data_IF_970835451244
#
_entry.id   IF_970835451244
#
_cell.length_a   1.000
_cell.length_b   1.000
_cell.length_c   1.000
_cell.angle_alpha   90.00
_cell.angle_beta   90.00
_cell.angle_gamma   90.00
#
_symmetry.space_group_name_H-M   'P 1'
#
loop_
_entity.id
_entity.type
_entity.pdbx_description
1 polymer ?
#
# COMPACT_ATOMS: atom_id res chain seq x y z
N UNK A 1 -20.44 9.84 -35.39
CA UNK A 1 -20.83 10.58 -34.00
C UNK A 1 -20.75 9.29 -33.17
N UNK A 2 -20.24 9.29 -31.78
CA UNK A 2 -19.93 8.00 -31.09
C UNK A 2 -21.66 8.07 -30.41
N UNK A 3 -21.71 6.93 -30.52
CA UNK A 3 -23.50 6.41 -30.64
C UNK A 3 -24.30 6.79 -28.98
N UNK A 4 -23.31 7.72 -28.02
CA UNK A 4 -24.13 8.40 -26.12
C UNK A 4 -24.41 7.16 -25.78
N UNK A 5 -24.89 7.71 -24.71
CA UNK A 5 -25.66 6.52 -23.66
C UNK A 5 -26.95 6.64 -24.21
N UNK A 6 -27.97 5.81 -24.67
CA UNK A 6 -28.93 5.88 -25.45
C UNK A 6 -30.18 4.97 -24.19
N UNK A 7 -29.64 5.26 -23.07
CA UNK A 7 -30.46 5.04 -22.42
C UNK A 7 -32.05 5.66 -21.90
N UNK A 8 -33.16 4.74 -21.43
CA UNK A 8 -34.37 5.02 -21.79
C UNK A 8 -35.36 4.33 -20.63
N UNK A 9 -36.20 4.85 -19.97
CA UNK A 9 -37.38 4.15 -19.09
C UNK A 9 -37.72 3.27 -19.79
N UNK A 10 -38.33 2.02 -19.26
CA UNK A 10 -38.65 0.71 -20.16
C UNK A 10 -39.84 1.23 -20.90
N UNK A 11 -40.06 0.86 -22.25
CA UNK A 11 -41.02 1.23 -23.28
C UNK A 11 -41.03 2.93 -23.86
N UNK A 12 -39.58 3.62 -23.81
CA UNK A 12 -39.92 4.82 -23.87
C UNK A 12 -38.51 4.91 -24.88
N UNK A 13 -38.80 6.02 -25.68
CA UNK A 13 -38.30 5.93 -27.09
C UNK A 13 -36.55 5.99 -26.55
N UNK A 14 -35.35 5.18 -26.70
CA UNK A 14 -34.23 5.47 -26.68
C UNK A 14 -33.27 6.36 -26.33
N UNK A 15 -32.70 6.86 -25.31
CA UNK A 15 -32.39 8.54 -25.18
C UNK A 15 -33.13 9.27 -24.67
N UNK A 16 -33.98 9.24 -24.38
CA UNK A 16 -35.39 9.99 -23.71
C UNK A 16 -35.21 10.10 -22.22
N UNK A 17 -33.82 8.93 -21.64
CA UNK A 17 -33.54 9.72 -20.37
C UNK A 17 -32.09 8.67 -19.68
N UNK A 18 -31.64 10.03 -20.25
CA UNK A 18 -29.84 9.05 -19.99
C UNK A 18 -29.75 9.07 -18.51
N UNK A 19 -28.53 8.05 -18.68
CA UNK A 19 -27.82 7.71 -17.61
C UNK A 19 -27.06 8.60 -17.21
N UNK A 20 -26.55 8.13 -15.70
CA UNK A 20 -25.30 8.81 -14.85
C UNK A 20 -24.21 8.33 -15.59
N UNK A 21 -23.39 9.60 -16.18
CA UNK A 21 -22.02 9.62 -15.98
C UNK A 21 -21.27 8.50 -15.53
N UNK A 22 -20.14 7.90 -15.52
CA UNK A 22 -19.41 7.00 -14.61
C UNK A 22 -18.31 8.18 -13.54
N UNK A 23 -18.11 7.44 -12.40
CA UNK A 23 -17.12 8.13 -11.25
C UNK A 23 -16.32 8.69 -12.46
N UNK A 24 -15.47 8.63 -13.16
CA UNK A 24 -14.29 9.13 -13.54
C UNK A 24 -14.69 10.28 -14.54
N UNK A 25 -15.83 10.36 -15.25
CA UNK A 25 -16.28 11.51 -15.96
C UNK A 25 -16.78 12.43 -15.28
N UNK A 26 -17.07 12.07 -13.83
CA UNK A 26 -17.81 13.37 -13.24
C UNK A 26 -16.68 13.45 -12.49
N UNK A 27 -15.49 13.01 -12.04
CA UNK A 27 -14.17 13.19 -11.39
C UNK A 27 -13.56 14.65 -11.83
N UNK A 28 -13.27 14.20 -13.39
CA UNK A 28 -12.62 15.28 -14.77
C UNK A 28 -13.53 16.39 -14.81
N UNK A 29 -14.70 16.41 -14.80
CA UNK A 29 -15.55 17.49 -14.89
C UNK A 29 -15.56 18.48 -13.71
N UNK A 30 -14.82 17.90 -12.47
CA UNK A 30 -15.18 18.76 -11.34
C UNK A 30 -16.39 18.79 -10.96
N UNK A 31 -17.51 17.66 -10.92
CA UNK A 31 -18.59 17.84 -10.52
C UNK A 31 -18.57 17.02 -9.71
N UNK A 32 -17.84 15.74 -8.96
CA UNK A 32 -17.40 15.38 -7.99
C UNK A 32 -15.97 15.22 -7.21
N UNK A 33 -16.32 14.98 -6.06
CA UNK A 33 -14.98 14.55 -5.70
C UNK A 33 -14.74 13.27 -4.76
N UNK A 34 -14.21 11.78 -5.33
CA UNK A 34 -14.43 10.65 -4.61
C UNK A 34 -13.76 10.99 -3.20
N UNK A 35 -14.73 10.04 -2.16
CA UNK A 35 -13.71 9.91 -1.02
C UNK A 35 -12.77 8.81 -1.31
N UNK A 36 -12.13 9.33 0.11
CA UNK A 36 -10.65 8.02 -0.21
C UNK A 36 -10.68 7.08 1.46
N UNK A 37 -11.64 6.30 1.59
CA UNK A 37 -11.73 5.95 2.66
C UNK A 37 -10.93 4.74 3.55
N UNK A 38 -10.37 4.61 4.44
CA UNK A 38 -9.59 3.86 5.51
C UNK A 38 -10.27 2.41 5.36
N UNK A 39 -9.25 1.52 5.48
CA UNK A 39 -9.38 0.02 5.47
C UNK A 39 -10.59 -0.29 6.78
N UNK A 40 -11.83 -1.09 6.26
CA UNK A 40 -12.86 -1.47 7.53
C UNK A 40 -14.10 -1.73 6.28
N UNK A 41 -15.36 -2.08 6.68
CA UNK A 41 -16.35 -1.79 5.92
C UNK A 41 -17.04 -0.58 5.71
N UNK A 42 -16.91 -0.23 4.50
CA UNK A 42 -17.35 0.66 3.98
C UNK A 42 -18.91 0.83 3.16
N UNK A 43 -19.86 1.45 3.39
CA UNK A 43 -21.07 1.72 2.39
C UNK A 43 -20.93 2.57 1.29
N UNK A 44 -21.29 2.02 0.24
CA UNK A 44 -21.56 2.75 -0.79
C UNK A 44 -23.11 2.56 -1.71
N UNK A 45 -23.33 3.69 -2.38
CA UNK A 45 -25.00 3.80 -2.90
C UNK A 45 -24.56 4.82 -4.29
N UNK A 46 -25.92 4.66 -4.38
CA UNK A 46 -26.16 5.33 -6.09
C UNK A 46 -25.33 7.22 -5.84
N UNK A 47 -24.55 7.49 -6.73
CA UNK A 47 -24.08 8.73 -6.68
C UNK A 47 -25.53 9.84 -7.25
N UNK A 48 -25.03 10.56 -6.57
CA UNK A 48 -25.57 12.23 -7.23
C UNK A 48 -27.15 11.93 -6.54
N UNK A 49 -27.15 11.25 -5.08
CA UNK A 49 -28.03 11.31 -4.18
C UNK A 49 -28.12 12.28 -3.43
N UNK A 50 -26.75 12.77 -3.10
CA UNK A 50 -26.20 13.89 -2.36
C UNK A 50 -25.56 13.12 -1.05
N UNK A 51 -25.95 11.45 -1.11
CA UNK A 51 -25.29 10.59 0.25
C UNK A 51 -24.47 9.90 0.11
N UNK A 52 -24.01 9.47 -1.00
CA UNK A 52 -23.27 8.61 -1.17
C UNK A 52 -22.19 9.20 -2.72
N UNK A 53 -21.17 9.74 -2.51
CA UNK A 53 -20.09 9.88 -3.18
C UNK A 53 -19.21 8.67 -3.86
N UNK A 54 -18.68 8.70 -5.02
CA UNK A 54 -17.93 7.39 -5.59
C UNK A 54 -16.72 7.57 -4.66
N UNK A 55 -15.77 5.99 -4.36
CA UNK A 55 -14.62 5.62 -3.63
C UNK A 55 -13.70 5.60 -4.25
N UNK A 56 -13.01 6.29 -4.06
CA UNK A 56 -10.93 6.29 -4.90
C UNK A 56 -10.36 5.73 -3.96
N UNK A 57 -10.10 4.50 -4.42
CA UNK A 57 -9.02 3.73 -3.89
C UNK A 57 -7.50 3.48 -4.60
N UNK A 58 -6.84 3.81 -4.15
CA UNK A 58 -5.12 4.22 -4.15
C UNK A 58 -4.30 3.64 -3.58
N UNK A 59 -3.17 3.04 -4.04
CA UNK A 59 -1.97 2.53 -3.01
C UNK A 59 -1.12 3.79 -2.77
N UNK A 60 -0.74 3.83 -1.85
CA UNK A 60 0.62 4.65 -1.30
C UNK A 60 2.02 4.13 -1.99
N UNK A 61 2.34 2.76 -2.50
CA UNK A 61 3.52 2.43 -2.88
C UNK A 61 3.15 2.55 -4.46
N UNK A 62 2.54 3.05 -5.11
CA UNK A 62 2.16 3.50 -6.48
C UNK A 62 2.18 4.94 -6.90
N UNK A 63 2.28 4.79 -7.86
CA UNK A 63 1.87 5.81 -9.10
C UNK A 63 0.61 6.99 -8.33
N UNK A 64 0.26 8.25 -7.72
CA UNK A 64 -1.48 8.72 -7.53
C UNK A 64 -1.96 8.74 -8.89
N UNK A 65 -1.40 8.75 -10.07
CA UNK A 65 -2.33 8.60 -11.19
C UNK A 65 -2.93 7.67 -11.78
N UNK A 66 -2.63 6.47 -11.37
CA UNK A 66 -3.17 4.86 -11.28
C UNK A 66 -3.94 4.10 -9.52
N UNK A 67 -5.00 3.92 -10.21
CA UNK A 67 -5.85 3.93 -8.90
C UNK A 67 -7.62 3.62 -9.54
N UNK A 68 -8.08 2.97 -8.17
CA UNK A 68 -9.84 2.22 -8.83
C UNK A 68 -10.53 3.39 -8.22
N UNK A 69 -11.78 3.58 -9.17
CA UNK A 69 -13.08 3.85 -8.41
C UNK A 69 -13.89 2.87 -8.50
N UNK A 70 -14.46 2.93 -7.33
CA UNK A 70 -15.83 2.42 -7.26
C UNK A 70 -17.16 3.26 -6.98
N UNK A 71 -18.17 2.57 -7.68
CA UNK A 71 -19.68 3.23 -7.54
C UNK A 71 -20.62 2.29 -7.40
N UNK A 72 -21.80 2.38 -6.83
CA UNK A 72 -22.91 1.81 -7.24
C UNK A 72 -23.96 1.87 -7.91
N UNK A 73 -24.13 1.28 -9.66
CA UNK A 73 -25.18 1.59 -10.37
C UNK A 73 -26.15 0.79 -9.95
N UNK A 74 -27.51 1.41 -9.97
CA UNK A 74 -29.03 0.90 -9.75
C UNK A 74 -29.90 1.64 -10.56
N UNK A 75 -31.01 0.89 -10.95
CA UNK A 75 -32.08 0.90 -11.56
C UNK A 75 -32.83 2.47 -10.93
N UNK A 76 -32.27 3.31 -10.01
CA UNK A 76 -33.24 4.78 -9.57
C UNK A 76 -32.20 5.61 -10.25
N UNK A 77 -33.21 6.94 -9.47
CA UNK A 77 -32.68 7.90 -10.36
C UNK A 77 -32.42 8.76 -11.97
N UNK A 78 -31.47 9.00 -12.33
CA UNK A 78 -30.37 9.04 -13.43
C UNK A 78 -30.65 7.76 -14.67
N UNK A 79 -29.98 6.54 -13.17
CA UNK A 79 -29.86 5.21 -13.71
C UNK A 79 -31.12 4.72 -14.08
N UNK A 80 -31.99 4.79 -13.86
CA UNK A 80 -33.47 4.40 -14.28
C UNK A 80 -33.58 4.13 -15.59
N UNK A 81 -32.85 5.03 -16.43
CA UNK A 81 -32.33 4.89 -17.92
C UNK A 81 -31.75 3.71 -18.48
N UNK A 82 -30.97 3.04 -17.95
CA UNK A 82 -30.51 1.68 -17.95
C UNK A 82 -32.08 0.18 -18.32
N UNK A 83 -32.77 0.35 -17.84
CA UNK A 83 -34.22 -0.47 -17.52
C UNK A 83 -35.18 -0.32 -19.19
N UNK A 84 -34.52 0.84 -19.63
CA UNK A 84 -35.20 0.58 -20.88
C UNK A 84 -34.55 -0.03 -22.42
N UNK A 85 -33.32 -0.14 -21.75
CA UNK A 85 -31.86 -1.14 -22.69
C UNK A 85 -32.66 -1.78 -22.94
N UNK A 86 -33.65 -2.56 -23.74
CA UNK A 86 -34.18 -3.75 -24.20
C UNK A 86 -33.65 -3.78 -25.30
N UNK A 87 -33.01 -5.37 -25.12
CA UNK A 87 -32.41 -6.10 -26.36
C UNK A 87 -30.51 -6.26 -26.04
N UNK A 88 -30.14 -5.57 -24.70
CA UNK A 88 -29.15 -5.66 -24.13
C UNK A 88 -29.73 -6.74 -23.45
N UNK A 89 -29.24 -8.19 -23.20
CA UNK A 89 -29.20 -9.14 -22.30
C UNK A 89 -28.61 -8.63 -20.77
N UNK A 90 -29.32 -8.78 -20.01
CA UNK A 90 -28.49 -8.60 -18.30
C UNK A 90 -29.37 -7.62 -17.47
N UNK A 91 -30.50 -6.38 -18.05
CA UNK A 91 -31.24 -5.63 -17.11
C UNK A 91 -32.78 -5.85 -16.50
N UNK A 92 -33.12 -6.90 -16.92
CA UNK A 92 -34.22 -7.83 -15.96
C UNK A 92 -34.03 -8.45 -15.07
N UNK A 93 -34.39 -7.81 -13.79
CA UNK A 93 -34.32 -8.15 -12.42
C UNK A 93 -32.94 -7.87 -12.00
N UNK A 94 -32.49 -6.57 -12.52
CA UNK A 94 -31.49 -6.07 -11.98
C UNK A 94 -31.27 -4.88 -10.94
N UNK A 95 -31.25 -4.78 -9.64
CA UNK A 95 -31.35 -4.21 -8.39
C UNK A 95 -30.46 -3.58 -7.99
N UNK A 96 -28.85 -3.07 -8.38
CA UNK A 96 -27.57 -2.90 -8.73
C UNK A 96 -26.69 -3.53 -8.49
N UNK A 97 -25.51 -2.85 -8.63
CA UNK A 97 -24.64 -3.29 -8.21
C UNK A 97 -23.30 -2.38 -8.40
N UNK A 98 -22.14 -3.10 -8.10
CA UNK A 98 -20.82 -2.01 -7.97
C UNK A 98 -20.20 -2.35 -9.38
N UNK A 99 -19.88 -0.74 -9.80
CA UNK A 99 -18.55 -0.84 -10.89
C UNK A 99 -17.46 -0.35 -10.12
N UNK A 100 -16.77 -1.43 -10.38
CA UNK A 100 -15.43 -0.91 -10.34
C UNK A 100 -14.04 -0.34 -11.41
N UNK A 101 -13.84 0.67 -11.93
CA UNK A 101 -13.04 1.64 -12.96
C UNK A 101 -11.26 1.33 -12.58
N UNK A 102 -10.83 0.87 -13.37
CA UNK A 102 -9.22 0.83 -13.57
C UNK A 102 -8.66 2.84 -13.95
N UNK A 103 -8.03 3.03 -13.28
CA UNK A 103 -7.72 4.41 -13.96
C UNK A 103 -6.31 4.65 -14.03
N UNK A 104 -5.75 5.29 -14.73
CA UNK A 104 -4.74 5.23 -15.27
C UNK A 104 -4.45 6.82 -16.24
N UNK A 105 -4.54 7.82 -15.28
CA UNK A 105 -4.71 9.48 -15.59
C UNK A 105 -3.14 9.86 -16.31
N UNK A 106 -2.68 9.15 -16.72
CA UNK A 106 -1.38 8.91 -17.98
C UNK A 106 -1.68 8.82 -19.23
N UNK A 107 -2.77 7.82 -19.29
CA UNK A 107 -2.66 7.36 -20.90
C UNK A 107 -3.30 8.62 -21.52
N UNK A 108 -2.89 8.42 -22.88
CA UNK A 108 -3.17 9.18 -23.71
C UNK A 108 -2.25 10.60 -24.04
N UNK A 109 -2.38 11.46 -24.59
CA UNK A 109 -2.06 12.93 -24.53
C UNK A 109 -2.32 14.00 -22.93
N UNK A 110 -3.86 13.51 -22.35
CA UNK A 110 -3.86 14.03 -21.45
C UNK A 110 -5.17 15.19 -22.30
N UNK A 111 -5.15 15.24 -23.63
CA UNK A 111 -6.63 16.22 -24.10
C UNK A 111 -7.51 15.18 -24.82
N UNK A 112 -8.68 15.58 -24.65
CA UNK A 112 -10.03 14.65 -25.08
C UNK A 112 -10.14 15.88 -26.64
N UNK A 113 -9.43 16.67 -26.99
CA UNK A 113 -9.90 17.68 -28.06
C UNK A 113 -9.88 16.95 -29.13
N UNK A 114 -8.75 16.25 -29.48
CA UNK A 114 -8.24 15.65 -31.23
C UNK A 114 -8.88 14.04 -30.94
N UNK A 115 -9.77 13.67 -30.41
CA UNK A 115 -10.48 12.09 -29.94
C UNK A 115 -9.52 11.44 -28.83
N UNK A 116 -10.64 10.68 -28.75
CA UNK A 116 -11.08 10.06 -27.66
C UNK A 116 -9.35 8.71 -27.40
N UNK A 117 -8.14 9.37 -27.03
CA UNK A 117 -6.63 8.87 -26.77
C UNK A 117 -6.49 7.48 -25.79
N UNK A 118 -7.41 8.56 -24.69
CA UNK A 118 -7.46 8.12 -23.44
C UNK A 118 -7.89 6.79 -23.57
N UNK A 119 -9.16 5.94 -23.91
CA UNK A 119 -9.37 4.94 -24.06
C UNK A 119 -9.63 4.46 -24.81
N UNK A 120 -8.48 4.83 -26.16
CA UNK A 120 -8.36 3.92 -27.62
C UNK A 120 -7.97 2.94 -27.23
N UNK A 121 -8.40 1.51 -27.80
CA UNK A 121 -7.63 0.01 -27.75
C UNK A 121 -6.44 0.66 -28.10
N UNK A 122 -5.19 -0.23 -28.08
CA UNK A 122 -3.98 -0.40 -28.50
C UNK A 122 -3.43 -1.20 -28.34
N UNK A 123 -3.14 -2.52 -29.07
CA UNK A 123 -2.79 -3.52 -28.71
C UNK A 123 -1.60 -3.88 -27.54
N UNK A 124 -1.48 -4.27 -26.45
CA UNK A 124 -0.29 -4.11 -26.25
C UNK A 124 -0.10 -2.68 -25.30
N UNK A 125 -1.15 -2.08 -25.46
CA UNK A 125 -1.08 -0.50 -24.25
C UNK A 125 -2.12 -1.19 -23.33
N UNK A 126 -2.23 0.14 -22.31
CA UNK A 126 -3.63 0.76 -21.67
C UNK A 126 -4.52 1.03 -21.84
N UNK A 127 -5.29 1.13 -21.13
CA UNK A 127 -6.66 2.42 -20.93
C UNK A 127 -6.85 3.36 -19.97
N UNK A 128 -7.24 4.31 -20.39
CA UNK A 128 -6.74 5.31 -19.26
C UNK A 128 -8.25 5.05 -18.30
N UNK A 129 -9.34 4.69 -18.60
CA UNK A 129 -10.14 4.37 -17.62
C UNK A 129 -11.24 3.71 -18.02
N UNK A 130 -11.01 2.30 -17.84
CA UNK A 130 -11.79 0.97 -17.86
C UNK A 130 -12.89 0.24 -16.83
N UNK A 131 -13.59 -0.47 -17.19
CA UNK A 131 -14.53 -1.46 -16.45
C UNK A 131 -13.63 -2.42 -15.90
N UNK A 132 -13.67 -3.00 -14.80
CA UNK A 132 -13.18 -3.97 -14.23
C UNK A 132 -14.25 -5.06 -13.97
N UNK A 133 -14.15 -5.66 -14.94
CA UNK A 133 -15.73 -6.61 -15.24
C UNK A 133 -15.90 -7.56 -14.47
N UNK A 134 -16.64 -7.37 -13.62
CA UNK A 134 -16.90 -8.78 -12.79
C UNK A 134 -16.98 -10.59 -13.23
N UNK A 135 -17.27 -11.00 -14.44
CA UNK A 135 -17.59 -11.44 -15.60
C UNK A 135 -16.29 -11.74 -16.53
N UNK A 136 -15.55 -11.05 -16.53
CA UNK A 136 -13.89 -11.62 -17.32
C UNK A 136 -14.19 -10.18 -18.47
N UNK A 137 -12.77 -10.12 -18.50
CA UNK A 137 -12.40 -9.08 -19.77
C UNK A 137 -12.77 -9.05 -21.13
N UNK A 138 -13.82 -8.44 -21.24
CA UNK A 138 -14.96 -8.63 -22.49
C UNK A 138 -14.45 -7.36 -23.06
N UNK A 139 -14.21 -6.11 -22.73
CA UNK A 139 -14.57 -4.85 -23.19
C UNK A 139 -13.27 -4.45 -23.42
N UNK A 140 -12.36 -4.66 -22.57
CA UNK A 140 -10.79 -4.12 -22.48
C UNK A 140 -10.26 -5.28 -23.77
N UNK A 141 -10.38 -6.52 -24.30
CA UNK A 141 -10.03 -7.16 -25.17
C UNK A 141 -9.93 -7.27 -26.14
N UNK A 142 -11.03 -6.53 -26.89
CA UNK A 142 -11.20 -7.50 -28.31
C UNK A 142 -10.82 -5.91 -29.37
N UNK A 143 -11.09 -5.18 -29.52
CA UNK A 143 -11.36 -4.05 -30.03
C UNK A 143 -12.21 -4.31 -31.17
N UNK A 144 -13.03 -4.95 -30.93
CA UNK A 144 -14.61 -5.31 -31.73
C UNK A 144 -15.39 -4.59 -31.71
N UNK A 145 -16.04 -4.03 -32.87
CA UNK A 145 -17.44 -3.52 -32.38
C UNK A 145 -18.90 -4.61 -32.41
N UNK A 146 -18.34 -5.65 -31.71
CA UNK A 146 -19.41 -6.99 -31.96
C UNK A 146 -20.03 -6.78 -30.66
N UNK A 147 -21.26 -7.20 -30.19
CA UNK A 147 -22.41 -7.35 -29.26
C UNK A 147 -21.59 -7.69 -27.99
N UNK A 148 -20.45 -8.69 -28.12
CA UNK A 148 -19.68 -8.87 -27.21
C UNK A 148 -18.89 -8.63 -26.37
N UNK A 149 -18.70 -7.28 -26.87
CA UNK A 149 -17.48 -5.97 -26.29
C UNK A 149 -18.44 -5.07 -25.42
N UNK A 150 -19.64 -5.29 -24.89
CA UNK A 150 -20.69 -4.40 -24.39
C UNK A 150 -20.88 -4.53 -22.96
N UNK A 151 -20.73 -3.74 -22.03
CA UNK A 151 -21.12 -4.13 -20.31
C UNK A 151 -22.92 -4.61 -20.57
N UNK A 152 -22.91 -5.47 -19.46
CA UNK A 152 -23.92 -5.69 -18.95
C UNK A 152 -24.39 -5.73 -17.49
N UNK A 153 -25.56 -6.45 -16.65
CA UNK A 153 -25.62 -6.51 -15.39
C UNK A 153 -24.62 -6.93 -14.82
N UNK A 154 -23.99 -8.39 -15.57
CA UNK A 154 -23.45 -9.19 -14.97
C UNK A 154 -21.56 -8.48 -14.96
N UNK A 155 -21.33 -7.58 -15.46
CA UNK A 155 -20.47 -6.85 -15.34
C UNK A 155 -20.07 -6.04 -14.19
N UNK A 156 -20.93 -6.70 -13.45
CA UNK A 156 -20.77 -5.21 -11.71
C UNK A 156 -20.75 -6.10 -10.52
N UNK A 157 -19.97 -5.83 -10.00
CA UNK A 157 -19.86 -6.58 -8.62
C UNK A 157 -20.72 -6.75 -7.40
N UNK A 158 -21.39 -7.85 -7.62
CA UNK A 158 -22.30 -7.88 -6.15
C UNK A 158 -22.45 -9.37 -5.96
N UNK A 159 -23.18 -9.52 -4.51
CA UNK A 159 -23.40 -10.64 -4.56
C UNK A 159 -24.32 -11.68 -4.84
N UNK A 160 -24.77 -12.75 -5.22
CA UNK A 160 -25.41 -13.54 -6.06
C UNK A 160 -25.21 -13.23 -7.54
N UNK A 161 -24.16 -12.73 -8.38
CA UNK A 161 -24.22 -12.12 -9.70
C UNK A 161 -23.75 -13.74 -10.38
N UNK A 162 -24.63 -14.14 -10.99
CA UNK A 162 -24.19 -15.56 -11.39
C UNK A 162 -22.75 -16.51 -12.63
N UNK A 163 -22.64 -15.25 -13.13
CA UNK A 163 -21.85 -15.01 -13.76
C UNK A 163 -19.95 -14.48 -13.92
N UNK A 164 -19.89 -14.58 -12.99
CA UNK A 164 -18.43 -14.48 -11.89
C UNK A 164 -17.76 -15.39 -12.45
N UNK A 165 -16.68 -14.25 -12.71
CA UNK A 165 -15.11 -15.27 -13.94
C UNK A 165 -14.25 -16.39 -12.37
N UNK A 166 -14.65 -15.70 -11.19
CA UNK A 166 -13.72 -15.35 -10.09
C UNK A 166 -14.66 -16.05 -8.98
N UNK A 167 -14.30 -15.84 -7.53
CA UNK A 167 -14.80 -16.25 -6.67
C UNK A 167 -15.56 -15.25 -6.09
N UNK A 168 -15.89 -13.87 -6.72
CA UNK A 168 -16.57 -12.29 -6.74
C UNK A 168 -15.96 -11.72 -5.52
N UNK A 169 -14.74 -12.20 -5.44
CA UNK A 169 -14.04 -10.91 -4.63
C UNK A 169 -12.98 -9.95 -5.82
N UNK A 170 -12.18 -9.44 -5.39
CA UNK A 170 -11.51 -8.14 -5.71
C UNK A 170 -10.29 -7.78 -5.00
N UNK A 171 -9.52 -8.54 -5.61
CA UNK A 171 -8.26 -8.91 -4.66
C UNK A 171 -6.59 -9.00 -5.70
N UNK A 172 -5.69 -8.81 -4.85
CA UNK A 172 -4.92 -9.18 -6.04
C UNK A 172 -4.28 -10.82 -6.76
N UNK A 173 -4.82 -11.09 -6.13
CA UNK A 173 -4.86 -12.53 -6.71
C UNK A 173 -6.25 -12.81 -7.35
N UNK A 174 -7.29 -12.52 -7.14
CA UNK A 174 -8.68 -13.38 -7.81
C UNK A 174 -8.49 -12.80 -9.35
N UNK A 175 -9.67 -13.36 -9.86
CA UNK A 175 -9.60 -13.43 -11.81
C UNK A 175 -11.17 -12.32 -12.04
N UNK A 176 -11.00 -11.43 -12.04
CA UNK A 176 -10.74 -10.41 -12.24
C UNK A 176 -9.94 -9.48 -11.18
N UNK A 177 -8.29 -9.08 -11.22
CA UNK A 177 -7.69 -8.61 -10.19
C UNK A 177 -7.85 -7.36 -9.67
N UNK A 178 -7.29 -6.84 -8.20
CA UNK A 178 -6.74 -5.18 -8.47
C UNK A 178 -5.47 -5.20 -8.77
N UNK A 179 -4.54 -6.01 -9.11
CA UNK A 179 -3.23 -5.17 -9.93
C UNK A 179 -2.98 -3.70 -10.53
N UNK A 180 -2.02 -3.92 -10.47
CA UNK A 180 -1.64 -2.50 -11.56
C UNK A 180 -1.46 -3.09 -12.77
N UNK A 181 -1.44 -2.03 -13.89
CA UNK A 181 -1.37 -2.33 -15.39
C UNK A 181 0.04 -2.65 -15.18
N UNK A 182 1.18 -2.72 -15.05
CA UNK A 182 2.60 -3.39 -14.56
C UNK A 182 2.55 -5.00 -14.12
N UNK A 183 1.34 -5.19 -13.52
CA UNK A 183 1.30 -6.82 -12.83
C UNK A 183 1.54 -6.37 -11.36
N UNK A 184 2.38 -5.31 -10.81
CA UNK A 184 2.41 -5.16 -9.00
C UNK A 184 0.84 -5.14 -8.64
N UNK A 185 1.00 -5.93 -7.44
CA UNK A 185 -0.13 -5.98 -6.57
C UNK A 185 -0.06 -4.33 -6.10
N UNK A 186 -1.65 -4.24 -5.90
CA UNK A 186 -2.08 -2.60 -5.41
C UNK A 186 -2.16 -3.01 -3.88
N UNK A 187 -2.71 -4.15 -3.42
CA UNK A 187 -2.62 -4.28 -1.57
C UNK A 187 -3.87 -4.00 -1.62
N UNK A 188 -5.19 -2.92 -2.72
CA UNK A 188 -6.24 -3.10 -2.62
C UNK A 188 -7.37 -4.05 -2.89
N UNK A 189 -7.66 -4.51 -1.92
CA UNK A 189 -8.58 -5.62 -1.42
C UNK A 189 -10.37 -5.36 -1.16
N UNK A 190 -11.54 -5.41 -2.35
CA UNK A 190 -12.76 -6.01 -1.79
C UNK A 190 -13.26 -7.27 -1.71
N UNK A 191 -13.45 -7.25 -0.29
CA UNK A 191 -14.55 -8.46 0.13
C UNK A 191 -15.38 -8.37 0.64
N UNK A 192 -16.46 -9.83 0.61
CA UNK A 192 -17.79 -9.37 1.51
C UNK A 192 -18.63 -8.51 0.71
N UNK A 193 -18.54 -8.43 -1.06
CA UNK A 193 -19.59 -7.29 -1.52
C UNK A 193 -20.67 -7.83 -1.47
N UNK A 194 -21.73 -6.80 -0.96
CA UNK A 194 -23.25 -6.94 -0.25
C UNK A 194 -23.61 -7.68 -1.48
N UNK A 195 -25.62 -7.93 -1.54
CA UNK A 195 -25.91 -8.35 -2.95
C UNK A 195 -26.18 -6.90 -3.16
N UNK A 196 -26.91 -7.17 -4.26
CA UNK A 196 -27.14 -6.01 -5.86
C UNK A 196 -27.60 -5.26 -4.98
N UNK A 197 -27.96 -3.57 -4.93
CA UNK A 197 -28.95 -2.65 -4.01
C UNK A 197 -28.81 -1.35 -4.88
N UNK A 198 -29.32 -0.39 -4.43
CA UNK A 198 -29.27 0.87 -4.91
C UNK A 198 -28.23 1.68 -3.69
N UNK A 199 -27.99 0.26 -2.59
CA UNK A 199 -27.01 1.25 -1.05
C UNK A 199 -26.26 -0.44 -1.18
N UNK A 200 -25.03 -0.62 -1.01
CA UNK A 200 -24.11 -1.89 -0.97
C UNK A 200 -23.18 -1.73 0.28
N UNK A 201 -22.56 -3.00 1.04
CA UNK A 201 -21.69 -2.33 1.43
C UNK A 201 -20.23 -3.88 0.50
N UNK A 202 -19.19 -3.23 1.81
CA UNK A 202 -17.90 -4.13 1.16
C UNK A 202 -16.65 -3.93 1.92
N UNK A 203 -15.96 -5.03 2.41
CA UNK A 203 -15.09 -5.20 2.89
C UNK A 203 -14.01 -4.56 2.15
N UNK A 204 -13.03 -3.41 2.74
CA UNK A 204 -12.15 -2.62 2.31
C UNK A 204 -10.83 -3.09 2.79
N UNK A 205 -10.12 -3.75 1.70
CA UNK A 205 -8.66 -3.25 2.44
C UNK A 205 -8.20 -2.42 1.55
N UNK A 206 -7.06 -1.14 2.05
CA UNK A 206 -6.21 -0.57 1.65
C UNK A 206 -4.99 -0.56 2.28
N UNK A 207 -3.91 -0.44 1.44
CA UNK A 207 -2.18 -0.24 2.19
C UNK A 207 -1.87 0.76 2.48
N UNK A 208 -1.87 0.71 4.14
CA UNK A 208 -1.30 2.43 4.66
C UNK A 208 -0.15 2.54 4.12
N UNK A 209 0.05 4.18 4.52
CA UNK A 209 0.82 4.90 4.00
C UNK A 209 2.53 4.34 4.77
N UNK A 210 3.66 4.13 4.22
CA UNK A 210 4.73 4.02 4.66
C UNK A 210 4.98 4.93 5.71
N UNK A 211 5.44 4.78 6.97
CA UNK A 211 6.30 5.09 8.25
C UNK A 211 7.62 5.25 7.98
N UNK A 212 8.49 6.77 7.26
CA UNK A 212 9.64 6.64 7.28
C UNK A 212 10.57 6.86 8.50
N UNK A 213 11.41 6.20 8.69
CA UNK A 213 12.55 6.53 9.50
C UNK A 213 12.91 8.22 9.12
N UNK A 214 12.72 8.62 10.11
CA UNK A 214 12.86 10.09 10.28
C UNK A 214 14.46 10.56 11.26
N UNK A 215 14.28 9.65 11.92
CA UNK A 215 15.62 9.90 12.49
C UNK A 215 16.77 8.26 12.88
N UNK A 216 17.80 8.39 12.97
CA UNK A 216 19.03 7.13 13.54
C UNK A 216 19.99 7.74 14.29
N UNK A 217 19.97 7.43 15.41
CA UNK A 217 21.44 7.50 15.89
C UNK A 217 21.86 5.78 16.49
N UNK A 218 22.93 5.95 17.37
CA UNK A 218 24.24 5.20 17.22
C UNK A 218 24.93 5.32 18.89
N UNK A 219 24.69 4.61 19.57
CA UNK A 219 25.01 4.57 20.83
C UNK A 219 26.43 3.28 20.99
N UNK A 220 27.41 3.04 21.85
CA UNK A 220 27.82 5.05 22.22
C UNK A 220 28.09 5.54 21.08
N UNK A 221 28.09 6.85 20.54
CA UNK A 221 29.00 7.52 19.65
C UNK A 221 30.83 7.51 19.73
N UNK A 222 31.29 6.97 20.86
CA UNK A 222 32.68 6.80 20.76
C UNK A 222 33.30 5.56 21.69
N UNK A 223 33.97 4.52 21.82
CA UNK A 223 33.89 3.98 22.46
C UNK A 223 35.97 3.38 22.33
N UNK A 224 36.78 3.26 23.51
CA UNK A 224 37.97 2.67 23.24
C UNK A 224 38.40 1.44 23.94
N UNK A 225 38.91 0.34 23.19
CA UNK A 225 38.96 -1.01 23.23
C UNK A 225 40.08 -1.43 23.29
N UNK A 226 40.68 -2.04 24.33
CA UNK A 226 42.50 -2.82 24.13
C UNK A 226 41.94 -4.38 22.98
N UNK A 227 43.09 -4.46 22.37
CA UNK A 227 43.27 -5.69 21.43
C UNK A 227 42.62 -6.51 21.98
N UNK A 228 41.27 -7.55 21.05
CA UNK A 228 40.70 -8.50 21.29
C UNK A 228 39.79 -8.26 22.32
N UNK A 229 39.05 -6.56 22.90
CA UNK A 229 38.01 -6.55 23.79
C UNK A 229 37.11 -6.37 22.59
N UNK A 230 35.41 -6.40 22.82
CA UNK A 230 33.99 -6.21 22.33
C UNK A 230 33.71 -4.89 22.89
N UNK A 231 32.60 -4.30 22.16
CA UNK A 231 31.74 -3.22 22.43
C UNK A 231 30.36 -3.56 21.64
N UNK A 232 29.52 -3.71 22.47
CA UNK A 232 27.91 -3.79 21.52
C UNK A 232 27.27 -2.02 21.10
N UNK A 233 27.47 -2.24 20.06
CA UNK A 233 26.94 -0.41 19.69
C UNK A 233 24.75 -0.99 19.10
N UNK A 234 23.94 -0.08 19.61
CA UNK A 234 22.74 0.49 19.28
C UNK A 234 22.57 1.30 18.71
N UNK A 235 22.00 1.00 17.58
CA UNK A 235 20.84 2.24 16.75
C UNK A 235 19.77 1.88 17.45
N UNK A 236 19.60 3.50 17.52
CA UNK A 236 17.52 3.85 18.02
C UNK A 236 17.10 4.49 17.01
N UNK A 237 15.79 4.53 16.06
CA UNK A 237 15.03 4.55 14.89
C UNK A 237 14.15 5.55 15.90
N UNK A 238 14.03 6.92 14.60
CA UNK A 238 12.47 7.71 15.03
C UNK A 238 11.53 8.04 13.93
N UNK A 239 10.18 7.37 14.21
CA UNK A 239 9.51 6.95 14.78
C UNK A 239 10.06 5.60 14.98
N UNK A 240 9.49 5.11 16.48
CA UNK A 240 9.59 3.45 16.70
C UNK A 240 8.67 2.67 15.89
N UNK A 241 7.66 3.73 14.65
CA UNK A 241 6.65 2.57 14.46
C UNK A 241 7.25 2.50 12.59
N UNK A 242 8.22 3.11 12.66
CA UNK A 242 8.66 2.84 10.96
C UNK A 242 8.23 1.85 10.44
N UNK A 243 7.60 2.01 9.33
CA UNK A 243 6.87 0.29 8.77
C UNK A 243 8.64 0.03 8.43
N UNK A 244 9.77 -0.18 7.68
CA UNK A 244 10.97 -0.40 7.72
C UNK A 244 12.25 -0.18 8.71
N UNK A 245 12.34 -0.43 9.81
CA UNK A 245 13.30 -0.17 10.93
C UNK A 245 14.38 -1.16 10.58
N UNK A 246 14.85 -1.37 9.54
CA UNK A 246 16.09 -2.49 9.19
C UNK A 246 17.29 -1.07 9.31
N UNK A 247 18.49 -1.73 9.69
CA UNK A 247 19.78 -1.41 9.49
C UNK A 247 20.58 -2.15 8.85
N UNK A 248 22.03 -1.65 8.12
CA UNK A 248 23.66 -2.19 7.85
C UNK A 248 24.56 -1.54 8.50
N UNK A 249 25.16 -2.28 8.88
CA UNK A 249 26.45 -2.14 9.64
C UNK A 249 27.27 -2.31 8.70
N UNK A 250 28.39 -1.49 8.90
CA UNK A 250 30.18 -1.50 8.00
C UNK A 250 30.90 -0.73 8.72
N UNK A 251 32.64 -1.68 8.69
CA UNK A 251 33.70 -0.51 9.30
C UNK A 251 34.51 -0.29 7.89
N UNK A 252 35.15 0.77 8.18
CA UNK A 252 35.83 1.94 7.51
C UNK A 252 36.61 0.74 7.44
N UNK A 253 37.58 0.09 8.79
CA UNK A 253 38.97 -0.35 8.84
C UNK A 253 38.69 -1.69 9.50
N UNK A 254 38.73 -2.77 8.83
CA UNK A 254 38.00 -3.98 9.52
C UNK A 254 39.16 -4.61 9.86
N UNK A 255 40.42 -4.41 9.63
CA UNK A 255 42.03 -4.67 10.11
C UNK A 255 42.48 -4.65 11.99
N UNK A 256 41.33 -3.15 11.58
CA UNK A 256 41.82 -2.79 13.28
C UNK A 256 40.03 -2.72 13.89
N UNK A 257 38.91 -2.73 13.40
CA UNK A 257 37.81 -3.51 13.77
C UNK A 257 36.38 -3.89 13.22
N UNK A 258 36.22 -5.16 13.07
CA UNK A 258 35.26 -5.74 12.50
C UNK A 258 33.77 -5.58 13.52
N UNK A 259 32.80 -5.36 12.83
CA UNK A 259 31.46 -4.78 12.86
C UNK A 259 30.52 -6.32 12.70
N UNK A 260 30.11 -7.11 13.84
CA UNK A 260 28.74 -8.08 13.17
C UNK A 260 27.38 -8.07 13.90
N UNK A 261 26.76 -7.42 13.01
CA UNK A 261 25.31 -7.60 13.42
C UNK A 261 24.42 -8.37 14.27
N UNK A 262 24.47 -7.74 15.17
CA UNK A 262 23.29 -8.68 16.04
C UNK A 262 21.81 -9.74 15.30
N UNK A 263 21.81 -10.89 15.33
CA UNK A 263 20.72 -11.73 14.40
C UNK A 263 20.11 -11.94 16.17
N UNK A 264 18.24 -10.65 15.51
CA UNK A 264 16.99 -11.64 16.56
C UNK A 264 17.51 -12.80 16.37
N UNK A 265 16.97 -13.99 17.15
CA UNK A 265 16.49 -14.99 17.24
C UNK A 265 15.44 -15.15 16.90
N UNK A 266 15.24 -15.76 15.24
CA UNK A 266 14.13 -16.15 14.46
C UNK A 266 13.33 -15.70 13.23
N UNK A 267 13.78 -14.57 13.11
CA UNK A 267 13.47 -14.16 11.92
C UNK A 267 14.72 -13.16 11.04
N UNK A 268 15.18 -13.71 9.40
CA UNK A 268 16.57 -13.38 9.24
C UNK A 268 15.84 -11.56 8.70
N UNK A 269 14.80 -11.40 8.43
CA UNK A 269 14.47 -10.11 7.67
C UNK A 269 14.51 -8.71 9.08
N UNK A 270 14.95 -9.21 10.41
CA UNK A 270 15.39 -7.91 11.42
C UNK A 270 16.53 -8.09 11.63
N UNK A 271 17.53 -7.66 10.93
CA UNK A 271 19.06 -7.16 11.32
C UNK A 271 18.43 -6.56 13.04
N UNK A 272 18.79 -6.93 13.83
CA UNK A 272 18.48 -6.60 15.53
C UNK A 272 19.52 -4.99 14.92
N UNK A 273 19.09 -3.89 15.85
CA UNK A 273 19.34 -2.54 15.88
C UNK A 273 20.70 -2.55 16.81
N UNK A 274 21.45 -3.84 17.18
CA UNK A 274 22.43 -3.87 17.92
C UNK A 274 23.08 -4.63 16.65
N UNK A 275 24.88 -4.11 16.86
CA UNK A 275 25.70 -5.00 16.67
C UNK A 275 26.94 -4.88 16.92
N UNK A 276 27.89 -6.17 17.20
CA UNK A 276 29.25 -6.56 18.23
C UNK A 276 30.29 -5.81 16.91
N UNK A 277 30.91 -5.24 18.06
CA UNK A 277 32.36 -4.55 16.97
C UNK A 277 33.57 -4.91 17.84
N UNK A 278 34.36 -6.02 17.30
CA UNK A 278 35.62 -6.68 17.77
C UNK A 278 36.92 -5.93 17.23
N UNK A 279 37.71 -5.36 18.48
CA UNK A 279 39.05 -5.12 18.32
C UNK A 279 39.95 -6.16 17.70
N UNK A 280 40.34 -5.84 17.20
CA UNK A 280 41.74 -6.72 16.19
C UNK A 280 42.89 -6.09 16.51
N UNK A 281 43.54 -4.60 15.62
CA UNK A 281 44.71 -4.25 16.30
C UNK A 281 44.58 -2.91 16.39
N UNK A 282 45.66 -2.22 17.03
CA UNK A 282 45.86 -0.84 17.49
C UNK A 282 45.57 -0.10 15.96
N UNK A 283 44.63 1.34 16.34
CA UNK A 283 44.38 1.90 15.21
C UNK A 283 43.26 3.06 15.79
N UNK A 284 42.39 3.50 14.36
CA UNK A 284 40.99 4.25 14.85
C UNK A 284 40.36 3.31 13.39
N UNK A 285 38.90 3.05 13.74
CA UNK A 285 37.92 2.46 12.78
C UNK A 285 36.97 2.97 13.41
N UNK A 286 35.80 3.56 11.82
CA UNK A 286 34.68 4.03 12.12
C UNK A 286 33.79 3.07 11.41
N UNK A 287 32.87 2.77 12.82
CA UNK A 287 31.66 1.80 12.33
C UNK A 287 30.48 2.78 11.59
N UNK A 288 29.80 2.77 10.68
CA UNK A 288 28.85 3.22 10.41
C UNK A 288 27.62 2.59 9.91
N UNK A 289 26.33 3.19 10.30
CA UNK A 289 25.06 2.25 10.10
C UNK A 289 23.81 3.29 9.27
N UNK A 290 23.20 2.75 8.28
CA UNK A 290 22.61 2.86 7.29
C UNK A 290 21.11 2.13 7.43
N UNK A 291 20.01 2.99 7.51
CA UNK A 291 18.45 2.53 6.73
C UNK A 291 18.92 1.84 5.47
N UNK A 292 17.84 0.99 5.71
CA UNK A 292 17.34 0.23 4.28
C UNK A 292 15.76 0.56 3.92
N UNK A 293 14.95 1.55 4.51
CA UNK A 293 13.69 1.93 3.53
C UNK A 293 13.57 3.49 2.77
N UNK A 294 15.27 3.43 2.24
CA UNK A 294 15.21 4.23 1.29
C UNK A 294 15.30 5.82 2.10
N UNK A 295 15.27 5.74 3.08
CA UNK A 295 15.62 7.30 3.59
C UNK A 295 17.33 7.74 3.80
N UNK A 296 18.28 6.91 3.32
CA UNK A 296 19.84 7.68 3.37
C UNK A 296 19.87 7.94 4.50
N UNK A 297 19.43 7.31 5.56
CA UNK A 297 19.73 8.06 6.96
C UNK A 297 21.26 7.08 7.86
N UNK A 298 22.49 8.08 8.26
CA UNK A 298 23.29 7.09 8.11
C UNK A 298 23.22 7.87 9.69
N UNK A 299 24.31 7.23 10.60
CA UNK A 299 25.03 7.69 12.09
C UNK A 299 26.36 6.57 12.56
N UNK A 300 27.53 7.07 13.41
CA UNK A 300 28.43 6.77 13.01
C UNK A 300 29.21 6.65 14.61
N UNK A 301 29.97 5.47 14.70
CA UNK A 301 30.99 5.38 15.94
C UNK A 301 31.69 5.38 16.02
N UNK A 302 32.92 5.74 16.69
CA UNK A 302 34.70 6.13 16.66
C UNK A 302 34.84 4.98 17.82
N UNK A 303 35.73 3.61 17.05
CA UNK A 303 36.14 2.93 17.65
C UNK A 303 38.12 2.81 17.61
N UNK A 304 38.38 3.51 19.34
CA UNK A 304 39.69 3.51 19.47
C UNK A 304 40.43 2.42 19.75
N UNK A 305 41.56 1.67 19.29
CA UNK A 305 42.05 0.67 19.65
C UNK A 305 43.07 0.53 19.99
N UNK A 306 43.78 0.71 21.51
CA UNK A 306 45.03 0.96 21.91
C UNK A 306 45.26 0.59 23.24
N UNK A 307 46.48 0.37 23.57
CA UNK A 307 46.90 -0.32 24.97
C UNK A 307 46.76 0.52 26.36
N UNK A 308 45.84 -0.25 27.38
CA UNK A 308 45.97 0.07 28.33
C UNK A 308 47.53 0.08 28.90
N UNK A 309 47.70 1.55 29.46
CA UNK A 309 49.21 1.87 29.56
C UNK A 309 50.13 0.89 30.21
N UNK A 310 51.05 0.54 29.10
CA UNK A 310 52.78 -0.26 29.73
C UNK A 310 52.81 0.21 31.22
N UNK A 311 52.90 -0.34 32.37
CA UNK A 311 53.45 0.51 33.77
C UNK A 311 54.49 -1.04 33.94
N UNK A 312 55.65 -0.87 33.49
CA UNK A 312 56.75 -1.63 34.23
C UNK A 312 56.56 -0.72 35.79
N UNK A 313 57.12 -2.14 36.80
CA UNK A 313 57.30 -1.29 38.07
C UNK A 313 57.24 -3.04 38.65
N UNK A 314 57.93 -2.90 39.66
CA UNK A 314 58.81 -4.47 40.09
C UNK A 314 57.47 -4.88 41.29
N UNK A 315 57.72 -6.30 41.59
CA UNK A 315 57.81 -6.53 43.47
C UNK A 315 56.82 -6.10 44.27
N UNK A 316 55.64 -6.72 44.42
CA UNK A 316 54.72 -6.93 45.22
C UNK A 316 53.40 -7.34 45.72
N UNK A 317 53.97 -8.66 46.33
CA UNK A 317 52.41 -9.82 46.98
C UNK A 317 51.70 -9.10 47.71
N UNK A 318 50.27 -8.93 47.05
CA UNK A 318 49.74 -8.55 48.18
C UNK A 318 48.30 -8.73 47.67
N UNK A 319 47.33 -9.71 48.57
CA UNK A 319 45.94 -9.51 48.76
C UNK A 319 45.23 -8.96 48.33
N UNK A 320 44.10 -8.31 48.10
CA UNK A 320 43.43 -7.44 48.68
C UNK A 320 42.06 -7.52 48.02
N UNK A 321 41.34 -7.02 48.73
CA UNK A 321 39.64 -7.83 47.93
C UNK A 321 38.75 -6.35 47.36
N UNK A 322 37.78 -7.11 46.57
CA UNK A 322 36.60 -5.38 46.16
C UNK A 322 36.75 -4.96 45.00
N UNK A 323 35.78 -5.71 44.39
CA UNK A 323 35.16 -5.52 43.04
C UNK A 323 33.95 -4.83 43.24
N UNK A 324 33.40 -3.51 43.12
CA UNK A 324 33.02 -2.75 43.00
C UNK A 324 32.26 -2.45 41.78
N UNK A 325 30.85 -3.42 40.94
CA UNK A 325 30.85 -2.37 39.52
C UNK A 325 29.62 -1.59 39.95
N UNK A 326 29.57 -0.26 38.44
CA UNK A 326 28.86 0.77 39.04
C UNK A 326 27.63 0.26 37.60
N UNK A 327 26.55 0.38 38.96
CA UNK A 327 24.92 -0.07 38.30
C UNK A 327 24.68 0.41 37.70
N UNK A 328 24.47 0.21 36.17
CA UNK A 328 23.72 0.67 34.90
C UNK A 328 21.97 0.77 35.91
N UNK A 329 21.56 2.35 35.63
CA UNK A 329 20.35 2.72 36.26
C UNK A 329 19.78 2.63 34.64
N UNK A 330 18.64 1.04 35.31
CA UNK A 330 17.98 0.71 34.36
C UNK A 330 16.90 1.17 34.79
N UNK A 331 16.12 2.92 33.52
CA UNK A 331 14.89 3.35 33.50
C UNK A 331 13.60 2.24 33.51
N UNK A 332 13.17 1.29 34.10
CA UNK A 332 11.79 0.79 33.85
C UNK A 332 10.82 1.83 33.80
N UNK A 333 10.04 2.01 32.92
CA UNK A 333 8.39 2.67 32.53
C UNK A 333 8.00 1.61 33.18
N UNK A 334 6.64 2.05 34.49
CA UNK A 334 5.83 0.35 35.00
C UNK A 334 4.86 0.53 33.81
N UNK A 335 4.55 -0.66 33.19
CA UNK A 335 3.68 -1.24 32.85
C UNK A 335 2.32 -1.06 33.38
N UNK A 336 1.68 -0.41 33.21
CA UNK A 336 0.54 -0.19 34.70
C UNK A 336 -0.61 -1.39 33.64
N UNK A 337 -0.47 -2.56 34.52
CA UNK A 337 -2.09 -3.23 34.46
C UNK A 337 -3.01 -2.67 34.46
N UNK A 338 -4.10 -2.42 33.49
CA UNK A 338 -5.59 -2.36 33.59
C UNK A 338 -6.51 -4.18 33.31
N UNK A 339 -6.13 -5.00 34.03
CA UNK A 339 -7.20 -5.83 34.55
C UNK A 339 -7.98 -5.40 35.65
N UNK A 340 -9.53 -5.21 35.02
CA UNK A 340 -10.35 -5.25 36.14
C UNK A 340 -11.56 -5.87 35.28
N UNK A 341 -11.80 -7.50 36.19
CA UNK A 341 -13.13 -7.96 36.00
C UNK A 341 -14.23 -7.53 36.13
N UNK A 342 -14.69 -7.77 34.89
CA UNK A 342 -15.85 -8.53 35.66
C UNK A 342 -16.85 -8.55 34.09
#
# INVERSE_FOLDING_TARGET
MAGGSWGCLPLATPGSTPVNLDAWSRQYLGWETPQTPSSGTITLGTPFNGQHSAVRLSSPSHRSTEYFLAEVRALSGWDAGLGGLRGFSGVAGFIGGLLILHVDDTVGSGSLDQANDFNKYVAGQNQGCMAVEANGSYMASNGSPSNVARGSAYTLWYNGNPNYFGDGTFTGSSSPNSNFYNGTTSGIELRSISAGGTTMTADLTVPAPAVPVAGLVVAPQAHSLAVGGTVTLTASITPDNASNPSVTWTSDNPSVATVTPLLASGNIAAVTRGATVRAISNGTARITVSTTDGSNLTATSTITVGGGGSGSGGGGCSVGAGATIPAVLLLMVPLAMLLKRK
#
